data_IF_943246482869
#
_entry.id   IF_943246482869
#
_cell.length_a   1.000
_cell.length_b   1.000
_cell.length_c   1.000
_cell.angle_alpha   90.00
_cell.angle_beta   90.00
_cell.angle_gamma   90.00
#
_symmetry.space_group_name_H-M   'P 1'
#
loop_
_entity.id
_entity.type
_entity.pdbx_description
1 polymer ?
#
# COMPACT_ATOMS: atom_id res chain seq x y z
N UNK A 1 -8.59 -38.00 47.55
CA UNK A 1 -9.34 -38.79 46.57
C UNK A 1 -10.19 -37.24 46.44
N UNK A 2 -10.01 -36.61 45.19
CA UNK A 2 -10.72 -36.01 43.89
C UNK A 2 -10.05 -36.16 42.94
N UNK A 3 -11.17 -36.51 42.17
CA UNK A 3 -11.20 -37.48 40.75
C UNK A 3 -10.34 -36.70 39.87
N UNK A 4 -9.49 -36.58 39.52
CA UNK A 4 -8.71 -36.11 38.17
C UNK A 4 -9.34 -37.28 36.84
N UNK A 5 -10.46 -36.38 36.28
CA UNK A 5 -10.72 -37.11 35.18
C UNK A 5 -9.59 -37.39 33.96
N UNK A 6 -9.10 -38.19 33.57
CA UNK A 6 -7.87 -38.90 32.76
C UNK A 6 -8.95 -39.65 31.74
N UNK A 7 -9.46 -38.99 30.53
CA UNK A 7 -9.83 -39.64 29.57
C UNK A 7 -8.87 -39.96 28.78
N UNK A 8 -8.55 -41.01 28.78
CA UNK A 8 -7.66 -42.01 28.30
C UNK A 8 -7.54 -42.00 26.21
N UNK A 9 -8.59 -41.64 25.79
CA UNK A 9 -9.07 -41.74 24.50
C UNK A 9 -8.76 -40.35 23.84
N UNK A 10 -7.63 -39.47 24.05
CA UNK A 10 -7.43 -38.12 23.11
C UNK A 10 -6.87 -38.45 21.65
N UNK A 11 -7.72 -37.73 20.93
CA UNK A 11 -7.06 -37.70 19.37
C UNK A 11 -5.27 -37.78 19.72
N UNK A 12 -5.15 -38.34 18.45
CA UNK A 12 -3.13 -38.02 18.21
C UNK A 12 -3.28 -36.16 17.83
N UNK A 13 -1.98 -35.75 18.89
CA UNK A 13 -1.50 -34.44 18.31
C UNK A 13 -2.12 -33.73 17.40
N UNK A 14 -3.07 -33.09 17.02
CA UNK A 14 -3.25 -32.74 16.16
C UNK A 14 -1.96 -31.54 14.99
N UNK A 15 -1.38 -30.85 16.00
CA UNK A 15 -0.22 -30.05 16.51
C UNK A 15 1.11 -30.84 16.77
N UNK A 16 2.13 -30.59 16.69
CA UNK A 16 3.19 -31.01 17.41
C UNK A 16 3.15 -29.78 18.54
N UNK A 17 3.51 -30.44 19.77
CA UNK A 17 3.58 -30.29 20.93
C UNK A 17 4.32 -28.74 21.38
N UNK A 18 5.72 -28.42 20.74
CA UNK A 18 6.27 -27.21 20.48
C UNK A 18 5.54 -25.60 19.65
N UNK A 19 4.88 -25.85 19.02
CA UNK A 19 4.16 -25.27 18.35
C UNK A 19 2.53 -25.02 18.64
N UNK A 20 2.08 -25.98 19.14
CA UNK A 20 0.86 -25.96 20.32
C UNK A 20 1.02 -25.09 21.74
N UNK A 21 2.35 -25.20 22.00
CA UNK A 21 2.57 -24.12 23.39
C UNK A 21 3.36 -23.17 22.97
N UNK A 22 4.25 -22.79 21.49
CA UNK A 22 4.43 -21.70 21.24
C UNK A 22 2.84 -20.73 20.59
N UNK A 23 1.91 -21.41 20.29
CA UNK A 23 0.85 -20.49 19.79
C UNK A 23 0.16 -20.04 21.09
N UNK A 24 -0.32 -20.76 22.30
CA UNK A 24 -0.69 -20.56 23.40
C UNK A 24 0.36 -19.72 24.32
N UNK A 25 1.15 -19.74 24.24
CA UNK A 25 1.79 -18.63 25.21
C UNK A 25 2.29 -17.76 24.20
N UNK A 26 2.67 -17.16 23.26
CA UNK A 26 2.45 -16.01 22.43
C UNK A 26 1.50 -15.72 21.31
N UNK A 27 0.89 -16.30 21.27
CA UNK A 27 -0.23 -16.31 20.00
C UNK A 27 -1.82 -16.08 20.48
N UNK A 28 -2.04 -16.89 21.71
CA UNK A 28 -3.15 -16.97 22.08
C UNK A 28 -3.99 -15.97 22.82
N UNK A 29 -4.58 -14.79 23.23
CA UNK A 29 -5.35 -13.99 23.83
C UNK A 29 -5.62 -14.75 25.15
N UNK A 30 -5.67 -16.10 25.28
CA UNK A 30 -5.91 -16.32 26.56
C UNK A 30 -5.24 -17.79 27.04
N UNK A 31 -4.47 -18.17 28.17
CA UNK A 31 -4.12 -19.55 28.71
C UNK A 31 -5.22 -20.76 28.52
N UNK A 32 -4.63 -21.91 28.57
CA UNK A 32 -5.81 -22.67 28.88
C UNK A 32 -6.69 -22.72 29.51
N UNK A 33 -6.60 -22.21 30.79
CA UNK A 33 -7.01 -22.03 31.75
C UNK A 33 -8.31 -20.80 31.65
N UNK A 34 -8.43 -20.03 31.04
CA UNK A 34 -9.51 -18.74 30.26
C UNK A 34 -8.78 -17.58 30.99
N UNK A 35 -7.58 -17.45 31.40
CA UNK A 35 -7.09 -16.36 32.16
C UNK A 35 -6.11 -15.71 30.75
N UNK A 36 -6.34 -13.98 31.13
CA UNK A 36 -5.30 -13.76 29.62
C UNK A 36 -4.00 -13.44 29.85
N UNK A 37 -3.84 -13.78 28.78
CA UNK A 37 -2.28 -14.14 28.30
C UNK A 37 -1.41 -12.75 28.39
N UNK A 38 -0.61 -12.43 29.47
CA UNK A 38 0.20 -11.14 29.63
C UNK A 38 0.68 -10.88 28.34
N UNK A 39 1.45 -12.00 27.77
CA UNK A 39 2.57 -11.75 27.14
C UNK A 39 1.56 -11.17 25.39
N UNK A 40 0.66 -11.79 25.37
CA UNK A 40 0.08 -11.34 24.52
C UNK A 40 -0.41 -9.51 24.79
N UNK A 41 -1.29 -9.68 26.15
CA UNK A 41 -1.44 -8.25 25.88
C UNK A 41 -0.26 -6.98 26.27
N UNK A 42 0.52 -7.52 26.44
CA UNK A 42 1.95 -6.94 26.68
C UNK A 42 2.13 -6.43 25.36
N UNK A 43 2.46 -7.39 24.07
CA UNK A 43 3.19 -7.28 23.04
C UNK A 43 2.03 -6.49 22.43
N UNK A 44 0.50 -6.77 22.40
CA UNK A 44 -0.49 -5.79 21.89
C UNK A 44 -0.31 -4.05 22.02
N UNK A 45 -0.11 -4.00 23.52
CA UNK A 45 -0.21 -2.76 23.86
C UNK A 45 1.23 -2.24 23.86
N UNK A 46 2.54 -2.72 23.50
CA UNK A 46 3.45 -2.20 22.98
C UNK A 46 3.54 -2.11 21.44
N UNK A 47 3.61 -2.93 20.88
CA UNK A 47 2.79 -3.42 19.28
C UNK A 47 2.21 -1.99 18.89
N UNK A 48 0.79 -1.92 19.90
CA UNK A 48 -0.31 -0.93 19.38
C UNK A 48 0.36 0.58 19.72
N UNK A 49 1.31 0.37 21.09
CA UNK A 49 1.26 2.24 21.32
C UNK A 49 2.94 2.21 19.93
N UNK A 50 3.96 1.15 19.70
CA UNK A 50 5.12 1.76 19.08
C UNK A 50 4.79 1.54 17.95
N UNK A 51 3.66 0.98 17.53
CA UNK A 51 3.26 1.08 15.95
C UNK A 51 1.47 1.53 15.63
N UNK A 52 1.06 1.36 16.41
CA UNK A 52 -0.55 2.57 16.21
C UNK A 52 -0.76 3.56 16.39
N UNK A 53 0.45 4.29 17.06
CA UNK A 53 0.48 5.77 16.73
C UNK A 53 -0.68 6.18 15.26
N UNK A 54 -0.36 5.18 14.05
CA UNK A 54 -0.87 5.84 13.24
C UNK A 54 -1.35 4.38 12.00
N UNK A 55 -2.44 4.56 11.67
CA UNK A 55 -2.96 4.04 10.46
C UNK A 55 -2.19 4.02 9.63
N UNK A 56 -1.20 2.72 9.03
CA UNK A 56 -0.17 3.22 7.99
C UNK A 56 -0.82 3.08 6.94
N UNK A 57 -0.84 4.73 6.22
CA UNK A 57 -1.13 4.84 4.62
C UNK A 57 -0.68 3.93 3.52
N UNK A 58 -1.47 2.62 3.57
CA UNK A 58 -0.33 1.58 3.14
C UNK A 58 -0.21 1.70 1.24
N UNK A 59 -1.42 2.46 1.50
CA UNK A 59 -1.57 3.03 -0.11
C UNK A 59 -0.89 3.65 -0.58
N UNK A 60 0.33 4.66 0.31
CA UNK A 60 0.49 5.89 0.13
C UNK A 60 1.81 6.37 -1.41
N UNK A 61 2.24 4.83 -1.67
CA UNK A 61 3.09 4.91 -3.04
C UNK A 61 1.93 4.45 -4.49
N UNK A 62 1.20 4.14 -4.04
CA UNK A 62 0.01 3.63 -5.11
C UNK A 62 -1.30 4.82 -5.51
N UNK A 63 -1.08 5.82 -4.42
CA UNK A 63 -2.64 6.67 -4.66
C UNK A 63 -2.25 7.89 -5.37
N UNK A 64 -3.33 8.03 -6.62
CA UNK A 64 -3.05 9.31 -7.15
C UNK A 64 -3.86 10.20 -7.30
N UNK A 65 -4.60 11.33 -7.37
CA UNK A 65 -5.63 12.37 -7.14
C UNK A 65 -5.94 11.66 -8.72
N UNK A 66 -7.30 11.55 -9.00
CA UNK A 66 -8.15 11.34 -10.33
C UNK A 66 -8.47 12.95 -10.85
N UNK A 67 -8.09 14.06 -9.83
CA UNK A 67 -8.43 15.40 -10.31
C UNK A 67 -6.82 15.87 -10.50
N UNK A 68 -6.32 15.90 -11.92
CA UNK A 68 -4.82 16.98 -11.87
C UNK A 68 -4.34 17.48 -11.21
N UNK A 69 -5.53 18.84 -10.51
CA UNK A 69 -5.09 19.95 -9.57
C UNK A 69 -4.75 19.77 -8.08
N UNK A 70 -4.67 18.36 -7.85
CA UNK A 70 -4.57 17.71 -6.40
C UNK A 70 -3.59 16.96 -6.26
N UNK A 71 -2.85 16.55 -5.45
CA UNK A 71 -1.56 15.52 -4.57
C UNK A 71 -2.24 15.52 -3.18
N UNK A 72 -2.14 13.96 -3.23
CA UNK A 72 -3.27 13.39 -1.87
C UNK A 72 -1.69 12.62 -0.96
N UNK A 73 -0.55 13.74 -0.25
CA UNK A 73 -0.28 13.05 0.77
C UNK A 73 -0.95 12.68 2.02
N UNK A 74 0.03 11.23 2.44
CA UNK A 74 -0.49 11.49 3.91
C UNK A 74 0.02 11.82 4.87
N UNK A 75 -0.90 12.49 5.93
CA UNK A 75 -1.10 13.51 7.24
C UNK A 75 -1.88 12.98 8.35
N UNK A 76 -0.55 13.63 9.53
CA UNK A 76 -0.96 13.26 10.85
C UNK A 76 -1.81 14.61 11.18
N UNK A 77 -2.86 14.08 12.07
CA UNK A 77 -3.81 15.10 12.66
C UNK A 77 -4.04 14.65 14.03
N UNK A 78 -4.84 15.51 14.92
CA UNK A 78 -5.18 15.25 16.28
C UNK A 78 -6.28 14.89 15.85
N UNK A 79 -7.20 13.47 16.51
CA UNK A 79 -8.36 13.37 16.59
C UNK A 79 -9.46 14.46 17.35
N UNK A 80 -10.47 14.83 17.24
CA UNK A 80 -11.45 15.51 17.86
C UNK A 80 -12.71 14.78 18.19
N UNK A 81 -13.33 14.52 19.39
CA UNK A 81 -14.65 14.26 19.70
C UNK A 81 -14.57 13.29 20.96
N UNK A 82 -15.68 13.33 21.65
CA UNK A 82 -15.81 13.02 22.76
C UNK A 82 -15.67 11.47 22.87
N UNK A 83 -15.07 11.08 22.08
CA UNK A 83 -14.41 9.45 22.16
C UNK A 83 -12.94 9.46 22.07
N UNK A 84 -12.40 10.64 21.81
CA UNK A 84 -10.83 10.62 21.48
C UNK A 84 -9.89 10.88 22.63
N UNK A 85 -8.89 10.26 22.47
CA UNK A 85 -8.34 10.40 24.53
C UNK A 85 -7.24 11.80 23.76
N UNK A 86 -6.98 12.33 24.85
CA UNK A 86 -6.53 13.63 24.90
C UNK A 86 -4.80 13.19 24.60
N UNK A 87 -4.60 13.56 23.30
CA UNK A 87 -3.40 13.66 22.67
C UNK A 87 -3.40 12.86 21.32
N UNK A 88 -4.82 12.09 21.14
CA UNK A 88 -4.13 10.69 19.85
C UNK A 88 -4.29 11.49 18.84
N UNK A 89 -3.72 11.08 18.12
CA UNK A 89 -3.79 11.39 17.02
C UNK A 89 -3.92 10.37 15.60
N UNK A 90 -4.68 10.56 14.84
CA UNK A 90 -5.23 9.91 13.25
C UNK A 90 -3.71 10.08 11.63
N UNK A 91 -4.29 9.33 11.31
CA UNK A 91 -3.75 9.48 9.62
C UNK A 91 -4.72 9.84 8.44
N UNK A 92 -4.36 10.52 7.68
CA UNK A 92 -5.20 10.60 6.71
C UNK A 92 -4.52 11.10 5.13
N UNK A 93 -5.30 10.63 4.16
CA UNK A 93 -4.99 11.12 3.21
C UNK A 93 -5.64 12.45 2.74
N UNK A 94 -4.42 13.33 2.46
CA UNK A 94 -4.72 14.87 2.86
C UNK A 94 -4.59 15.55 1.39
N UNK A 95 -6.02 16.36 0.50
CA UNK A 95 -5.77 17.03 -0.67
C UNK A 95 -5.07 18.25 -0.88
N UNK A 96 -4.32 18.01 -1.22
CA UNK A 96 -3.64 19.62 -1.72
C UNK A 96 -3.49 19.98 -3.18
N UNK A 97 -4.15 21.60 -3.31
CA UNK A 97 -3.74 22.49 -4.67
C UNK A 97 -2.24 21.56 -5.17
N UNK A 98 -2.31 21.71 -5.88
CA UNK A 98 -0.32 21.43 -6.53
C UNK A 98 -0.47 23.29 -6.65
N UNK A 99 1.34 23.68 -6.67
CA UNK A 99 2.01 24.31 -6.44
C UNK A 99 1.81 25.29 -4.92
N UNK A 100 0.49 24.71 -4.36
CA UNK A 100 0.31 25.41 -2.86
C UNK A 100 1.23 24.68 -1.88
N UNK A 101 1.16 25.64 -0.90
CA UNK A 101 1.70 25.17 0.55
C UNK A 101 0.74 23.68 1.13
N UNK A 102 1.95 23.22 1.92
CA UNK A 102 1.53 21.96 2.76
C UNK A 102 -0.05 22.64 4.05
N UNK A 103 -0.20 23.84 4.38
CA UNK A 103 -0.83 23.80 5.02
C UNK A 103 -1.85 24.34 4.27
N UNK A 104 -2.56 24.05 2.54
CA UNK A 104 -3.63 24.29 2.02
C UNK A 104 -4.28 23.16 1.77
N UNK A 105 -4.88 22.53 2.71
CA UNK A 105 -4.87 21.14 2.99
C UNK A 105 -6.86 21.30 2.81
N UNK A 106 -7.14 20.83 1.72
CA UNK A 106 -8.92 21.43 1.60
C UNK A 106 -10.16 19.85 2.27
N UNK A 107 -9.13 18.44 1.73
CA UNK A 107 -10.00 17.75 2.33
C UNK A 107 -9.11 16.93 3.18
N UNK A 108 -9.86 16.20 4.01
CA UNK A 108 -8.92 14.82 4.58
C UNK A 108 -10.02 13.60 4.11
N UNK A 109 -9.30 12.33 4.19
CA UNK A 109 -9.94 10.92 4.36
C UNK A 109 -9.12 10.10 5.02
N UNK A 110 -10.01 9.97 6.49
CA UNK A 110 -8.53 9.12 6.68
C UNK A 110 -8.34 7.43 6.09
N UNK A 111 -7.12 7.14 6.72
CA UNK A 111 -6.35 6.32 6.23
C UNK A 111 -6.80 4.61 6.30
N UNK A 112 -7.90 4.92 7.46
CA UNK A 112 -9.02 3.45 7.73
C UNK A 112 -9.83 3.33 7.24
N UNK A 113 -10.11 4.37 6.51
CA UNK A 113 -11.45 4.71 5.04
C UNK A 113 -10.81 3.80 4.14
N UNK A 114 -10.15 4.60 3.25
CA UNK A 114 -9.80 4.11 2.15
C UNK A 114 -9.11 3.00 2.20
N UNK A 115 -7.61 2.53 3.08
CA UNK A 115 -7.09 0.99 3.35
C UNK A 115 -8.46 0.01 3.74
N UNK A 116 -9.15 0.59 4.17
CA UNK A 116 -10.03 -0.93 4.42
C UNK A 116 -11.35 -1.26 3.86
N UNK A 117 -11.26 -0.36 2.77
CA UNK A 117 -12.14 -0.68 1.49
C UNK A 117 -11.21 -1.47 0.50
N UNK A 118 -9.96 -1.18 0.54
CA UNK A 118 -9.18 -1.34 -0.75
C UNK A 118 -8.83 -2.95 0.24
N UNK A 119 -9.14 -2.97 1.49
CA UNK A 119 -8.71 -4.77 1.67
C UNK A 119 -9.82 -5.55 1.69
N UNK A 120 -11.22 -4.51 2.24
CA UNK A 120 -12.23 -5.22 1.61
C UNK A 120 -12.52 -5.83 0.21
N UNK A 121 -12.43 -5.11 -0.85
CA UNK A 121 -12.56 -6.02 -1.85
C UNK A 121 -11.19 -6.68 -2.69
N UNK A 122 -9.61 -6.56 -2.12
CA UNK A 122 -8.71 -7.33 -2.30
C UNK A 122 -9.38 -9.05 -2.00
N UNK A 123 -9.77 -8.63 -0.81
CA UNK A 123 -10.34 -10.05 0.15
C UNK A 123 -11.24 -10.89 -1.04
N UNK A 124 -12.43 -9.95 -1.43
CA UNK A 124 -13.28 -10.35 -2.24
C UNK A 124 -13.08 -10.29 -3.34
N UNK A 125 -12.14 -9.86 -3.84
CA UNK A 125 -11.36 -11.00 -5.18
C UNK A 125 -10.52 -11.81 -5.14
N UNK A 126 -9.73 -11.87 -4.15
CA UNK A 126 -8.99 -13.42 -3.62
C UNK A 126 -9.69 -14.69 -3.07
N UNK A 127 -11.01 -14.27 -2.58
CA UNK A 127 -11.60 -15.35 -2.30
C UNK A 127 -12.48 -16.07 -3.72
N UNK A 128 -13.04 -14.99 -4.66
CA UNK A 128 -14.03 -15.24 -5.94
C UNK A 128 -13.10 -15.87 -6.86
N UNK A 129 -11.78 -15.29 -6.97
CA UNK A 129 -10.85 -16.14 -8.01
C UNK A 129 -10.40 -17.63 -7.64
N UNK A 130 -11.04 -18.27 -7.84
CA UNK A 130 -10.94 -19.99 -8.53
C UNK A 130 -9.12 -20.05 -8.70
N UNK A 131 -9.01 -21.22 -8.70
CA UNK A 131 -7.24 -21.32 -8.58
C UNK A 131 -6.61 -20.49 -10.26
N UNK A 132 -5.43 -19.55 -9.52
CA UNK A 132 -4.87 -19.19 -10.44
C UNK A 132 -4.28 -19.86 -11.58
N UNK A 133 -4.76 -20.98 -11.95
CA UNK A 133 -4.61 -21.78 -12.96
C UNK A 133 -4.09 -21.01 -14.71
N UNK A 134 -4.95 -20.26 -14.95
CA UNK A 134 -4.12 -19.26 -16.10
C UNK A 134 -2.70 -18.89 -16.08
N UNK A 135 -2.43 -18.74 -14.49
CA UNK A 135 -1.11 -17.69 -14.26
C UNK A 135 -0.31 -18.88 -14.72
N UNK A 136 -0.40 -20.31 -14.44
CA UNK A 136 0.70 -21.38 -14.38
C UNK A 136 1.47 -21.52 -15.97
N UNK A 137 0.64 -21.21 -17.03
CA UNK A 137 1.05 -20.90 -18.23
C UNK A 137 2.02 -19.70 -18.31
N UNK A 138 1.77 -18.34 -17.63
CA UNK A 138 2.34 -17.42 -17.66
C UNK A 138 3.21 -17.13 -16.87
N UNK A 139 3.53 -17.99 -15.56
CA UNK A 139 4.53 -18.56 -14.65
C UNK A 139 5.92 -19.53 -15.50
N UNK A 140 5.22 -20.57 -16.56
CA UNK A 140 6.10 -21.66 -17.33
C UNK A 140 6.86 -20.68 -18.11
N UNK A 141 6.39 -19.45 -18.40
CA UNK A 141 6.73 -18.12 -19.39
C UNK A 141 7.85 -17.85 -18.94
N UNK A 142 7.80 -17.00 -17.21
CA UNK A 142 8.11 -16.11 -16.98
C UNK A 142 9.41 -16.93 -16.40
N UNK A 143 9.42 -18.06 -15.95
CA UNK A 143 10.61 -19.38 -15.46
C UNK A 143 11.42 -19.04 -17.06
N UNK A 144 10.68 -19.79 -17.86
CA UNK A 144 11.16 -19.80 -19.01
C UNK A 144 12.61 -18.86 -19.67
N UNK A 145 11.72 -17.49 -19.49
CA UNK A 145 12.19 -16.11 -19.75
C UNK A 145 13.43 -15.89 -18.98
N UNK A 146 13.19 -16.10 -17.63
CA UNK A 146 14.08 -16.17 -16.50
C UNK A 146 15.31 -16.89 -16.83
N UNK A 147 14.88 -18.17 -17.17
CA UNK A 147 16.17 -19.54 -17.37
C UNK A 147 16.77 -19.27 -18.45
N UNK A 148 16.50 -19.07 -19.58
CA UNK A 148 16.94 -18.51 -20.68
C UNK A 148 18.04 -17.12 -20.26
N UNK A 149 17.31 -15.83 -19.48
CA UNK A 149 18.14 -14.68 -19.50
C UNK A 149 19.37 -15.10 -18.53
N UNK A 150 19.68 -16.17 -17.31
CA UNK A 150 20.41 -17.03 -16.46
C UNK A 150 21.31 -17.89 -17.67
N UNK A 151 21.29 -18.06 -18.74
CA UNK A 151 21.62 -19.38 -19.09
C UNK A 151 22.32 -18.20 -20.28
N UNK A 152 21.88 -17.28 -20.51
CA UNK A 152 22.76 -16.19 -21.37
C UNK A 152 23.69 -15.19 -21.05
N UNK A 153 23.21 -15.25 -19.71
CA UNK A 153 24.26 -14.43 -18.67
C UNK A 153 25.33 -15.43 -18.32
N UNK A 154 25.00 -16.98 -17.72
CA UNK A 154 26.24 -17.91 -17.93
C UNK A 154 26.89 -17.85 -19.19
N UNK A 155 26.71 -17.92 -20.06
CA UNK A 155 27.51 -17.71 -21.10
C UNK A 155 28.42 -16.58 -21.89
N UNK A 156 27.74 -15.53 -21.07
CA UNK A 156 28.66 -14.24 -20.92
C UNK A 156 29.57 -14.52 -20.51
N UNK A 157 29.21 -14.73 -18.74
CA UNK A 157 30.59 -14.96 -17.94
C UNK A 157 31.64 -15.74 -18.52
N UNK A 158 31.10 -17.00 -18.64
CA UNK A 158 32.25 -18.49 -19.56
C UNK A 158 33.17 -17.35 -20.41
N UNK A 159 32.24 -17.27 -21.49
CA UNK A 159 33.35 -15.95 -22.37
C UNK A 159 33.81 -15.15 -21.98
N UNK A 160 34.08 -14.15 -20.80
CA UNK A 160 34.44 -13.25 -20.06
C UNK A 160 36.07 -13.74 -19.46
N UNK A 161 35.47 -14.99 -19.01
CA UNK A 161 36.53 -15.88 -18.46
C UNK A 161 38.00 -16.71 -19.26
N UNK A 162 37.17 -17.25 -20.19
CA UNK A 162 38.32 -17.51 -21.71
C UNK A 162 38.98 -16.32 -22.22
N UNK A 163 38.21 -15.45 -22.13
CA UNK A 163 38.90 -14.07 -22.65
C UNK A 163 40.18 -13.65 -22.15
N UNK A 164 39.54 -13.18 -20.58
CA UNK A 164 40.90 -13.32 -19.94
C UNK A 164 42.20 -14.00 -19.30
N UNK A 165 42.02 -15.41 -19.64
CA UNK A 165 42.60 -16.64 -19.22
C UNK A 165 43.51 -16.94 -20.78
N UNK A 166 42.97 -16.39 -21.82
CA UNK A 166 43.65 -16.09 -23.11
C UNK A 166 44.44 -15.26 -22.97
N UNK A 167 44.34 -14.05 -22.23
CA UNK A 167 45.02 -12.68 -21.81
C UNK A 167 46.40 -12.90 -21.06
N UNK A 168 46.16 -13.52 -19.98
CA UNK A 168 46.63 -14.12 -19.19
C UNK A 168 47.93 -14.73 -19.78
N UNK A 169 47.40 -15.87 -20.31
CA UNK A 169 48.20 -16.97 -21.37
C UNK A 169 49.23 -16.12 -21.89
N UNK A 170 49.03 -15.41 -22.91
CA UNK A 170 49.78 -14.08 -23.53
C UNK A 170 50.79 -13.56 -23.32
N UNK A 171 50.15 -13.15 -21.77
CA UNK A 171 51.12 -12.16 -21.11
C UNK A 171 52.27 -13.29 -19.85
N UNK A 172 52.03 -14.57 -19.75
CA UNK A 172 53.32 -15.73 -19.28
C UNK A 172 53.97 -15.40 -20.95
N UNK A 173 53.71 -15.82 -21.72
CA UNK A 173 54.29 -16.05 -23.05
C UNK A 173 55.26 -14.54 -23.22
N UNK A 174 55.15 -13.40 -23.56
CA UNK A 174 55.53 -12.63 -23.30
C UNK A 174 56.55 -12.40 -22.16
N UNK A 175 56.48 -12.66 -21.44
CA UNK A 175 57.72 -12.58 -20.13
C UNK A 175 58.54 -13.93 -20.15
N UNK A 176 58.28 -15.37 -21.23
CA UNK A 176 59.30 -16.38 -21.04
C UNK A 176 60.24 -16.12 -22.53
N UNK A 177 59.48 -15.05 -23.25
CA UNK A 177 60.30 -14.81 -24.72
C UNK A 177 61.60 -14.08 -24.59
N UNK A 178 61.57 -13.02 -23.81
CA UNK A 178 62.63 -12.12 -23.58
C UNK A 178 63.76 -13.01 -22.93
N UNK A 179 63.94 -13.98 -21.81
CA UNK A 179 65.07 -14.58 -21.67
C UNK A 179 65.80 -15.69 -22.90
N UNK A 180 65.38 -16.02 -24.12
CA UNK A 180 66.01 -15.82 -25.17
C UNK A 180 66.58 -15.24 -26.26
N UNK A 181 66.54 -13.89 -26.58
CA UNK A 181 67.08 -13.37 -27.25
C UNK A 181 67.67 -12.01 -27.20
N UNK A 182 68.25 -11.94 -26.22
CA UNK A 182 69.33 -10.96 -25.82
C UNK A 182 70.86 -10.57 -26.31
N UNK A 183 70.90 -11.62 -27.21
CA UNK A 183 72.66 -11.79 -27.49
C UNK A 183 73.46 -11.00 -28.54
N UNK A 184 72.42 -9.85 -29.32
CA UNK A 184 72.47 -9.18 -30.55
C UNK A 184 72.19 -8.34 -30.51
N UNK A 185 71.77 -7.55 -29.75
CA UNK A 185 70.64 -6.17 -30.50
C UNK A 185 71.77 -5.10 -29.70
N UNK A 186 71.76 -3.69 -30.74
CA UNK A 186 72.17 -2.39 -30.64
C UNK A 186 71.61 -1.69 -29.68
N UNK A 187 72.45 -0.70 -28.94
CA UNK A 187 71.21 0.07 -27.69
C UNK A 187 70.25 0.96 -27.82
N UNK A 188 70.09 1.15 -28.89
CA UNK A 188 68.75 1.99 -29.76
C UNK A 188 67.99 0.86 -29.88
N UNK A 189 67.86 0.12 -30.70
CA UNK A 189 66.95 -1.31 -30.91
C UNK A 189 66.50 -2.00 -29.75
N UNK A 190 67.30 -2.07 -28.30
CA UNK A 190 66.96 -2.59 -27.27
C UNK A 190 66.03 -2.00 -26.61
N UNK A 191 65.94 -0.42 -27.12
CA UNK A 191 65.14 1.09 -26.08
C UNK A 191 64.13 0.74 -27.01
N UNK A 192 63.98 0.46 -27.90
CA UNK A 192 62.36 0.59 -29.36
C UNK A 192 61.99 -0.40 -28.94
N UNK A 193 62.92 -2.00 -28.66
CA UNK A 193 61.82 -3.07 -28.60
C UNK A 193 61.12 -3.12 -27.15
N UNK A 194 61.91 -2.57 -26.20
CA UNK A 194 61.36 -2.48 -24.62
C UNK A 194 60.21 -1.31 -24.72
N UNK A 195 59.89 -0.46 -25.45
CA UNK A 195 59.43 0.42 -25.90
C UNK A 195 57.80 -0.08 -26.23
N UNK A 196 58.24 -1.00 -27.58
CA UNK A 196 56.88 -1.48 -27.95
C UNK A 196 56.17 -2.72 -26.93
N UNK A 197 57.04 -3.59 -26.26
CA UNK A 197 57.03 -4.29 -25.32
C UNK A 197 56.23 -3.70 -23.99
N UNK A 198 56.63 -2.45 -23.38
CA UNK A 198 55.94 -1.74 -22.44
C UNK A 198 54.24 -1.27 -22.93
N UNK A 199 53.97 -0.96 -24.20
CA UNK A 199 53.13 -0.64 -25.07
C UNK A 199 51.96 -1.76 -25.18
N UNK A 200 52.40 -3.03 -25.63
CA UNK A 200 51.78 -4.26 -25.62
C UNK A 200 51.25 -4.77 -24.47
N UNK A 201 51.92 -4.94 -23.49
CA UNK A 201 51.87 -5.22 -22.26
C UNK A 201 50.61 -4.11 -21.10
N UNK A 202 50.43 -2.89 -22.06
CA UNK A 202 49.88 -1.77 -21.38
C UNK A 202 48.44 -2.17 -22.12
N UNK A 203 48.61 -2.21 -23.45
CA UNK A 203 47.43 -2.75 -23.92
C UNK A 203 46.47 -4.48 -23.23
N UNK A 204 47.42 -5.13 -22.98
CA UNK A 204 47.00 -6.49 -22.60
C UNK A 204 46.38 -5.89 -21.17
N UNK A 205 46.91 -5.02 -20.11
CA UNK A 205 46.33 -5.30 -19.10
C UNK A 205 44.70 -4.20 -19.11
N UNK A 206 44.98 -3.26 -19.91
CA UNK A 206 43.93 -2.34 -19.81
C UNK A 206 42.69 -3.59 -20.95
N UNK A 207 42.69 -4.29 -21.65
CA UNK A 207 41.60 -5.51 -22.35
C UNK A 207 41.43 -5.75 -20.72
N UNK A 208 41.96 -6.61 -20.52
CA UNK A 208 41.89 -7.57 -19.36
C UNK A 208 41.55 -6.70 -18.51
N UNK A 209 41.44 -5.84 -17.78
CA UNK A 209 40.75 -4.86 -17.01
C UNK A 209 39.28 -4.83 -17.12
N UNK A 210 39.13 -4.43 -18.56
CA UNK A 210 37.29 -4.19 -18.87
C UNK A 210 36.76 -5.78 -19.05
N UNK A 211 37.41 -6.73 -19.75
CA UNK A 211 37.07 -7.88 -19.08
C UNK A 211 36.88 -8.57 -17.70
N UNK A 212 37.45 -8.08 -17.18
CA UNK A 212 37.22 -8.14 -15.58
C UNK A 212 35.74 -7.39 -15.19
N UNK A 213 36.13 -6.30 -16.14
CA UNK A 213 34.98 -5.15 -14.78
C UNK A 213 33.41 -5.54 -15.37
N UNK A 214 33.67 -6.19 -16.99
CA UNK A 214 32.24 -6.77 -17.14
C UNK A 214 31.57 -8.10 -16.72
N UNK A 215 32.99 -8.94 -16.50
CA UNK A 215 32.55 -10.01 -15.32
C UNK A 215 32.02 -10.04 -14.26
N UNK A 216 32.72 -8.63 -13.72
CA UNK A 216 31.81 -8.19 -12.13
C UNK A 216 30.85 -8.11 -12.38
N UNK A 217 30.04 -7.01 -13.50
CA UNK A 217 28.91 -6.38 -13.55
C UNK A 217 27.87 -7.40 -13.99
N UNK A 218 28.40 -8.51 -14.76
CA UNK A 218 27.46 -9.80 -15.30
C UNK A 218 27.53 -10.80 -14.29
N UNK A 219 28.47 -10.95 -13.22
CA UNK A 219 28.42 -11.57 -12.26
C UNK A 219 27.03 -10.93 -11.05
N UNK A 220 27.04 -10.01 -10.66
CA UNK A 220 26.17 -9.15 -9.81
C UNK A 220 24.85 -8.45 -10.56
N UNK A 221 24.75 -8.66 -12.11
CA UNK A 221 23.00 -8.58 -12.29
C UNK A 221 22.83 -10.45 -12.39
N UNK A 222 23.48 -11.33 -12.24
CA UNK A 222 23.02 -12.42 -12.47
C UNK A 222 22.63 -13.16 -10.50
N UNK A 223 23.75 -12.56 -10.07
CA UNK A 223 22.62 -12.17 -8.21
C UNK A 223 21.95 -11.54 -8.32
N UNK A 224 21.34 -10.55 -8.73
CA UNK A 224 20.18 -9.96 -8.28
C UNK A 224 19.10 -10.50 -9.37
N UNK A 225 19.04 -10.98 -10.36
CA UNK A 225 18.31 -11.82 -10.91
C UNK A 225 17.53 -13.23 -10.27
N UNK A 226 19.07 -13.96 -9.48
CA UNK A 226 18.65 -15.41 -8.74
C UNK A 226 17.62 -14.56 -7.59
N UNK A 227 18.23 -13.86 -6.79
CA UNK A 227 17.59 -12.76 -5.63
C UNK A 227 16.25 -12.50 -5.70
N UNK A 228 16.23 -11.83 -6.78
CA UNK A 228 14.76 -11.93 -7.51
C UNK A 228 13.43 -12.85 -7.33
N UNK A 229 12.66 -12.97 -6.07
CA UNK A 229 11.86 -13.71 -6.04
C UNK A 229 10.22 -13.13 -7.11
N UNK A 230 9.94 -14.73 -7.75
CA UNK A 230 8.76 -13.76 -8.82
C UNK A 230 7.77 -13.41 -8.42
N UNK A 231 7.10 -12.23 -9.45
CA UNK A 231 5.52 -11.88 -8.72
C UNK A 231 4.64 -12.86 -8.64
N UNK A 232 4.74 -13.49 -9.28
CA UNK A 232 3.94 -15.14 -8.99
C UNK A 232 3.94 -15.66 -8.30
N UNK A 233 5.36 -16.19 -7.59
CA UNK A 233 5.58 -16.47 -6.30
C UNK A 233 5.41 -15.47 -4.92
N UNK A 234 5.49 -13.90 -5.26
CA UNK A 234 5.07 -13.45 -4.12
C UNK A 234 3.10 -13.22 -3.97
N UNK A 235 2.68 -13.01 -4.88
CA UNK A 235 1.27 -13.50 -5.11
C UNK A 235 0.76 -14.35 -4.30
N UNK A 236 1.19 -15.82 -4.50
CA UNK A 236 0.53 -17.09 -4.21
C UNK A 236 0.83 -16.86 -2.75
N UNK A 237 2.55 -16.47 -2.09
CA UNK A 237 2.57 -16.86 -0.95
C UNK A 237 1.07 -15.54 0.15
N UNK A 238 1.22 -14.51 -0.82
CA UNK A 238 0.42 -13.48 0.09
C UNK A 238 -0.82 -13.99 -0.48
N UNK A 239 -1.56 -14.68 -0.95
CA UNK A 239 -3.06 -15.20 -1.05
C UNK A 239 -3.08 -15.97 0.04
N UNK A 240 -2.04 -16.80 0.09
CA UNK A 240 -2.46 -18.21 1.14
C UNK A 240 -2.28 -17.31 2.76
N UNK A 241 -1.46 -16.22 2.50
CA UNK A 241 -1.19 -15.52 3.64
C UNK A 241 -2.46 -14.92 3.96
N UNK A 242 -3.28 -14.47 3.60
CA UNK A 242 -4.77 -13.55 3.57
C UNK A 242 -5.42 -14.86 3.57
N UNK A 243 -5.68 -15.88 2.86
CA UNK A 243 -6.73 -16.69 2.92
C UNK A 243 -6.38 -17.49 4.41
N UNK A 244 -5.23 -17.39 4.70
CA UNK A 244 -5.18 -18.45 6.37
C UNK A 244 -5.25 -17.70 7.64
N UNK A 245 -5.04 -16.40 7.08
CA UNK A 245 -5.97 -15.31 8.30
C UNK A 245 -7.33 -15.42 8.54
N UNK A 246 -8.28 -15.40 7.37
CA UNK A 246 -9.61 -15.25 7.12
C UNK A 246 -10.09 -16.34 7.87
N UNK A 247 -8.92 -17.78 7.13
CA UNK A 247 -9.56 -19.29 8.00
C UNK A 247 -9.65 -19.17 9.40
N UNK A 248 -8.76 -18.62 10.12
CA UNK A 248 -8.59 -19.02 11.30
C UNK A 248 -9.03 -17.71 12.58
N UNK A 249 -9.44 -17.05 11.53
CA UNK A 249 -10.00 -15.89 12.08
C UNK A 249 -11.61 -15.10 11.44
N UNK A 250 -12.73 -16.14 11.50
CA UNK A 250 -13.63 -16.21 10.73
C UNK A 250 -14.65 -14.74 11.11
N UNK A 251 -14.30 -14.33 12.37
CA UNK A 251 -14.50 -12.66 12.83
C UNK A 251 -13.80 -11.60 12.26
N UNK A 252 -13.01 -12.01 11.29
CA UNK A 252 -12.41 -10.37 10.62
C UNK A 252 -13.16 -9.65 9.48
N UNK A 253 -14.60 -10.08 10.28
CA UNK A 253 -15.77 -8.99 10.23
C UNK A 253 -15.54 -7.79 10.91
N UNK A 254 -15.48 -8.53 12.07
CA UNK A 254 -15.07 -6.72 13.50
C UNK A 254 -14.00 -6.66 13.52
N UNK A 255 -12.60 -7.11 13.01
CA UNK A 255 -11.83 -6.55 12.77
C UNK A 255 -10.82 -6.26 10.86
N UNK A 256 -10.32 -5.29 10.95
CA UNK A 256 -10.03 -5.63 9.50
C UNK A 256 -8.64 -6.59 9.65
N UNK A 257 -8.46 -7.11 8.78
CA UNK A 257 -7.76 -8.31 8.07
C UNK A 257 -5.66 -7.75 7.76
N UNK A 258 -5.96 -6.70 7.80
CA UNK A 258 -4.56 -6.09 7.81
C UNK A 258 -4.25 -5.78 9.19
N UNK A 259 -4.97 -5.93 10.27
CA UNK A 259 -5.01 -5.84 11.89
C UNK A 259 -4.55 -6.77 12.20
N UNK A 260 -4.06 -8.48 11.15
CA UNK A 260 -3.43 -9.24 11.58
C UNK A 260 -2.14 -9.54 10.69
N UNK A 261 -2.33 -8.94 9.85
CA UNK A 261 -0.58 -8.76 8.98
C UNK A 261 0.46 -7.89 9.53
N UNK A 262 1.50 -8.58 9.41
CA UNK A 262 3.05 -7.68 10.00
C UNK A 262 2.72 -6.36 9.43
N UNK A 263 2.82 -5.55 9.65
CA UNK A 263 2.83 -3.93 9.19
C UNK A 263 3.83 -3.71 7.86
N UNK A 264 4.97 -4.63 7.79
CA UNK A 264 5.91 -4.70 6.95
C UNK A 264 5.47 -5.38 5.49
N UNK A 265 4.52 -6.34 5.66
CA UNK A 265 3.80 -6.87 4.49
C UNK A 265 2.81 -6.34 3.84
N UNK A 266 2.40 -5.52 4.13
CA UNK A 266 1.56 -4.93 3.96
C UNK A 266 1.55 -4.01 2.66
N UNK A 267 2.47 -2.83 2.21
CA UNK A 267 2.92 -2.52 1.44
C UNK A 267 3.29 -3.50 0.26
N UNK A 268 3.87 -4.96 0.73
CA UNK A 268 4.58 -5.58 -0.46
C UNK A 268 3.02 -6.53 -0.66
N UNK A 269 2.15 -6.51 -0.20
CA UNK A 269 1.12 -6.98 -0.44
C UNK A 269 0.55 -5.85 -1.66
N UNK A 270 0.20 -4.81 -1.36
CA UNK A 270 -0.20 -3.59 -2.74
C UNK A 270 0.35 -3.42 -3.37
N UNK A 271 1.55 -3.76 -3.51
CA UNK A 271 3.01 -3.49 -4.84
C UNK A 271 2.46 -4.75 -5.56
N UNK A 272 1.82 -6.40 -5.13
CA UNK A 272 1.92 -7.57 -5.72
C UNK A 272 0.62 -7.94 -6.23
N UNK A 273 -0.33 -7.26 -5.66
CA UNK A 273 -1.90 -6.92 -6.44
C UNK A 273 -2.16 -5.58 -7.05
N UNK A 274 -1.59 -4.45 -6.96
CA UNK A 274 -2.28 -3.01 -7.42
C UNK A 274 -1.34 -2.64 -7.92
N UNK A 275 -1.52 -1.88 -9.20
CA UNK A 275 -0.78 -1.09 -9.85
C UNK A 275 -0.79 0.30 -9.60
N UNK A 276 -2.22 0.98 -9.54
CA UNK A 276 -2.45 2.28 -8.85
C UNK A 276 -4.13 2.40 -8.51
N UNK A 277 -3.84 3.32 -7.11
CA UNK A 277 -5.17 3.52 -6.79
C UNK A 277 -5.80 5.29 -7.17
N UNK A 278 -6.73 5.70 -7.90
CA UNK A 278 -7.44 6.73 -7.86
C UNK A 278 -8.14 7.27 -6.79
N UNK A 279 -7.85 8.49 -6.29
CA UNK A 279 -9.02 8.99 -5.35
C UNK A 279 -9.40 10.42 -6.13
N UNK A 280 -10.95 10.30 -5.67
CA UNK A 280 -11.60 12.08 -5.98
C UNK A 280 -12.55 12.17 -5.24
N UNK A 281 -12.75 13.72 -5.78
CA UNK A 281 -13.85 14.43 -4.02
C UNK A 281 -14.99 14.73 -4.99
N UNK A 282 -16.15 13.73 -5.28
CA UNK A 282 -17.06 13.81 -5.55
C UNK A 282 -18.30 15.54 -4.87
N UNK A 283 -18.18 15.15 -3.63
CA UNK A 283 -18.95 15.89 -2.44
C UNK A 283 -18.08 16.22 -1.07
N UNK A 284 -18.67 17.17 -0.33
CA UNK A 284 -17.96 16.91 1.36
C UNK A 284 -18.11 15.29 1.64
N UNK A 285 -19.45 14.61 1.77
CA UNK A 285 -18.97 13.24 1.95
C UNK A 285 -18.80 11.88 1.08
N UNK A 286 -19.17 12.26 0.23
CA UNK A 286 -19.02 11.71 -0.99
C UNK A 286 -17.04 11.47 -1.45
N UNK A 287 -16.63 10.41 -2.07
CA UNK A 287 -15.42 10.34 -2.70
C UNK A 287 -15.41 9.26 -3.81
N UNK A 288 -14.58 9.43 -4.56
CA UNK A 288 -14.51 7.83 -5.75
C UNK A 288 -13.88 7.31 -5.65
N UNK A 289 -13.16 6.29 -5.57
CA UNK A 289 -11.96 5.30 -5.56
C UNK A 289 -11.93 4.55 -6.62
N UNK A 290 -11.06 4.38 -7.43
CA UNK A 290 -10.61 3.72 -8.70
C UNK A 290 -9.63 2.81 -8.36
N UNK A 291 -10.05 1.24 -7.93
CA UNK A 291 -8.56 0.46 -7.94
C UNK A 291 -7.82 -0.51 -9.20
N UNK A 292 -7.06 -0.03 -9.84
CA UNK A 292 -6.42 -0.53 -11.62
C UNK A 292 -5.64 -1.39 -10.30
N UNK A 293 -6.24 -2.91 -10.59
CA UNK A 293 -5.57 -4.52 -10.53
C UNK A 293 -4.46 -4.69 -10.93
N UNK A 294 -3.30 -4.82 -10.67
CA UNK A 294 -2.30 -5.57 -11.78
C UNK A 294 -2.39 -6.67 -12.20
N UNK A 295 -3.69 -7.53 -11.83
CA UNK A 295 -4.48 -8.72 -12.41
C UNK A 295 -5.19 -8.05 -13.92
N UNK A 296 -4.67 -8.70 -15.22
CA UNK A 296 -5.93 -7.78 -16.11
C UNK A 296 -7.23 -9.18 -16.09
N UNK A 297 -7.85 -9.72 -15.38
CA UNK A 297 -8.15 -10.35 -15.57
C UNK A 297 -9.47 -9.52 -14.19
N UNK A 298 -9.03 -8.82 -13.59
CA UNK A 298 -9.69 -8.27 -12.27
C UNK A 298 -10.10 -6.77 -13.12
N UNK A 299 -8.96 -6.06 -14.04
CA UNK A 299 -9.26 -5.25 -14.80
C UNK A 299 -9.33 -4.01 -13.59
N UNK A 300 -10.08 -3.17 -13.89
CA UNK A 300 -10.22 -1.77 -12.92
C UNK A 300 -11.64 -1.93 -11.82
N UNK A 301 -12.06 -1.50 -11.11
CA UNK A 301 -12.92 -1.66 -9.98
C UNK A 301 -13.04 0.05 -9.79
N UNK A 302 -14.15 0.93 -9.97
CA UNK A 302 -14.95 1.46 -9.48
C UNK A 302 -16.08 1.89 -8.37
N UNK A 303 -15.68 2.66 -7.20
CA UNK A 303 -16.84 2.76 -6.24
C UNK A 303 -16.80 4.16 -5.85
N UNK A 304 -17.93 4.49 -5.26
CA UNK A 304 -18.76 5.41 -5.03
C UNK A 304 -18.58 5.56 -3.01
N UNK A 305 -17.92 5.74 -2.47
CA UNK A 305 -17.62 5.61 -1.09
C UNK A 305 -17.83 6.59 -0.21
N UNK A 306 -18.69 6.59 1.02
CA UNK A 306 -19.06 8.06 1.90
C UNK A 306 -17.91 7.70 3.19
N UNK A 307 -17.65 8.38 3.47
CA UNK A 307 -16.63 8.96 4.76
C UNK A 307 -17.71 10.01 5.57
N UNK A 308 -17.68 8.96 7.10
CA UNK A 308 -18.00 9.52 8.00
C UNK A 308 -17.94 10.92 8.72
N UNK A 309 -18.21 11.72 9.34
CA UNK A 309 -17.85 12.60 10.34
C UNK A 309 -17.79 14.26 9.64
N UNK A 310 -16.93 15.13 9.53
CA UNK A 310 -17.03 16.53 9.00
C UNK A 310 -15.93 16.55 8.02
N UNK A 311 -16.36 16.72 6.94
CA UNK A 311 -15.11 16.67 5.97
C UNK A 311 -14.74 17.70 5.28
N UNK A 312 -15.14 19.11 5.57
CA UNK A 312 -14.82 20.21 4.91
C UNK A 312 -14.16 21.20 6.49
N UNK A 313 -12.52 21.12 6.50
CA UNK A 313 -11.78 21.26 7.11
C UNK A 313 -11.76 22.77 7.95
N UNK A 314 -11.99 23.53 7.04
CA UNK A 314 -12.28 24.78 6.87
C UNK A 314 -13.19 25.82 6.39
N UNK A 315 -13.54 26.81 7.33
CA UNK A 315 -15.00 27.94 6.46
C UNK A 315 -13.85 28.83 5.85
N UNK A 316 -14.12 29.20 4.65
CA UNK A 316 -13.14 30.50 4.25
C UNK A 316 -14.46 31.61 4.41
N UNK A 317 -13.33 32.73 4.20
CA UNK A 317 -13.97 34.15 4.31
C UNK A 317 -15.26 34.51 3.67
N UNK A 318 -14.97 34.07 2.76
CA UNK A 318 -16.31 34.16 1.69
C UNK A 318 -17.33 33.49 2.24
N UNK A 319 -17.01 31.97 2.66
CA UNK A 319 -18.51 31.03 3.63
C UNK A 319 -18.93 32.12 4.25
N UNK A 320 -17.58 32.77 5.19
CA UNK A 320 -18.55 33.58 6.44
C UNK A 320 -18.90 34.48 6.07
N UNK A 321 -19.18 35.36 5.07
CA UNK A 321 -19.52 36.56 4.02
C UNK A 321 -20.92 36.07 4.12
N UNK A 322 -20.67 35.46 2.77
CA UNK A 322 -22.23 34.66 2.63
C UNK A 322 -23.19 34.21 4.23
N UNK A 323 -22.67 33.58 4.57
CA UNK A 323 -23.25 33.38 6.13
C UNK A 323 -23.89 34.66 6.91
N UNK A 324 -22.81 35.29 7.06
CA UNK A 324 -23.22 36.58 8.12
C UNK A 324 -24.70 37.64 7.34
N UNK A 325 -24.20 37.92 5.59
CA UNK A 325 -25.47 38.61 4.87
C UNK A 325 -26.42 37.30 4.70
N UNK A 326 -26.96 36.33 4.86
CA UNK A 326 -27.84 35.83 4.49
C UNK A 326 -28.73 35.18 5.39
N UNK A 327 -27.61 34.47 6.30
CA UNK A 327 -28.47 33.25 7.70
C UNK A 327 -29.73 34.09 8.21
N UNK A 328 -29.57 35.19 8.70
CA UNK A 328 -30.59 36.13 9.35
C UNK A 328 -31.96 35.89 8.91
N UNK A 329 -31.95 35.59 7.65
CA UNK A 329 -33.28 36.16 6.47
C UNK A 329 -33.50 35.13 5.69
N UNK A 330 -32.53 34.18 5.26
CA UNK A 330 -32.85 33.15 4.56
C UNK A 330 -33.61 31.92 5.07
N UNK A 331 -34.25 30.89 4.42
CA UNK A 331 -35.07 29.78 4.55
C UNK A 331 -33.51 28.91 4.44
N UNK A 332 -33.97 27.22 5.33
CA UNK A 332 -32.78 26.40 5.20
C UNK A 332 -32.62 26.23 3.36
N UNK A 333 -33.09 25.88 2.92
CA UNK A 333 -33.05 25.49 1.48
C UNK A 333 -32.47 26.57 0.74
N UNK A 334 -32.85 28.00 0.68
CA UNK A 334 -31.65 28.91 0.06
C UNK A 334 -30.29 29.05 1.05
N UNK A 335 -30.11 28.95 2.32
CA UNK A 335 -28.98 29.12 2.32
C UNK A 335 -28.13 27.89 2.00
N UNK A 336 -28.72 26.91 1.84
CA UNK A 336 -28.00 25.35 1.36
C UNK A 336 -27.75 25.42 -0.39
N UNK A 337 -28.66 26.44 -0.79
CA UNK A 337 -27.99 26.38 -2.22
C UNK A 337 -26.91 27.16 -2.52
N UNK A 338 -26.47 28.77 -1.26
CA UNK A 338 -25.66 29.56 -1.09
C UNK A 338 -24.17 29.22 -0.76
N UNK A 339 -24.12 27.65 0.02
CA UNK A 339 -23.10 27.49 0.97
C UNK A 339 -23.37 25.83 0.27
N UNK A 340 -23.58 25.36 -0.94
CA UNK A 340 -23.83 23.73 -0.95
C UNK A 340 -22.91 22.79 -0.75
N UNK A 341 -21.80 23.08 0.06
CA UNK A 341 -20.24 22.06 0.28
C UNK A 341 -20.86 22.12 1.39
N UNK A 342 -21.81 22.71 2.30
CA UNK A 342 -22.28 22.68 3.64
C UNK A 342 -23.20 21.82 4.47
N UNK A 343 -23.25 21.31 5.00
CA UNK A 343 -24.37 20.77 6.08
C UNK A 343 -25.34 21.58 6.98
N UNK A 344 -26.65 21.44 7.11
CA UNK A 344 -26.88 22.75 7.93
C UNK A 344 -27.01 22.57 8.70
N UNK A 345 -26.74 21.31 10.13
CA UNK A 345 -26.00 21.07 10.61
C UNK A 345 -24.62 22.39 11.15
N UNK A 346 -23.64 21.82 10.02
CA UNK A 346 -22.67 22.95 9.96
C UNK A 346 -22.58 24.06 10.49
N UNK A 347 -23.34 24.69 8.60
CA UNK A 347 -24.23 26.28 9.13
C UNK A 347 -24.41 26.84 10.51
N UNK A 348 -25.41 26.13 10.94
CA UNK A 348 -26.10 26.22 12.17
C UNK A 348 -25.14 26.65 12.96
N UNK A 349 -23.82 25.66 13.60
CA UNK A 349 -22.65 25.80 14.50
C UNK A 349 -21.93 26.46 14.22
N UNK A 350 -22.05 26.90 12.99
CA UNK A 350 -20.99 28.00 12.60
C UNK A 350 -21.62 29.28 12.97
N UNK A 351 -22.90 29.52 12.95
CA UNK A 351 -24.06 30.83 12.79
C UNK A 351 -23.77 31.21 14.61
N UNK A 352 -23.66 30.02 15.56
CA UNK A 352 -23.80 30.05 16.36
C UNK A 352 -22.59 30.27 17.19
N UNK A 353 -21.46 30.37 16.45
CA UNK A 353 -20.17 30.42 16.74
C UNK A 353 -19.84 32.18 16.75
N UNK A 354 -20.14 32.09 15.52
CA UNK A 354 -20.45 34.12 15.28
C UNK A 354 -21.92 34.54 16.34
N UNK A 355 -22.68 34.22 16.82
CA UNK A 355 -23.76 34.79 17.75
C UNK A 355 -24.47 35.07 16.50
N UNK A 356 -24.98 34.73 15.49
CA UNK A 356 -25.99 35.23 14.60
C UNK A 356 -27.47 34.38 14.91
N UNK A 357 -27.98 34.96 15.10
CA UNK A 357 -29.96 34.62 15.07
C UNK A 357 -30.36 34.61 13.93
N UNK A 358 -31.14 33.84 13.71
CA UNK A 358 -32.35 33.77 12.36
C UNK A 358 -32.94 34.87 13.06
N UNK A 359 -33.81 35.53 12.23
CA UNK A 359 -34.92 36.55 11.98
C UNK A 359 -36.35 35.42 11.49
N UNK A 360 -36.01 34.68 10.72
CA UNK A 360 -37.30 33.56 9.92
C UNK A 360 -36.95 32.49 10.38
N UNK A 361 -38.01 31.71 11.11
CA UNK A 361 -38.23 30.22 10.69
C UNK A 361 -39.30 29.50 9.98
N UNK A 362 -38.64 29.74 8.45
CA UNK A 362 -39.43 28.44 8.05
C UNK A 362 -38.98 27.04 7.86
N UNK A 363 -39.31 25.91 8.17
CA UNK A 363 -38.70 24.81 8.36
C UNK A 363 -39.41 24.70 6.32
N UNK A 364 -38.94 24.03 5.93
CA UNK A 364 -38.82 23.39 4.62
C UNK A 364 -38.36 22.20 5.00
N UNK A 365 -39.33 20.98 4.91
CA UNK A 365 -39.28 19.59 5.13
C UNK A 365 -37.64 18.66 4.40
N UNK A 366 -37.66 19.13 3.49
CA UNK A 366 -37.32 17.97 1.93
C UNK A 366 -36.12 17.46 2.21
N UNK A 367 -34.93 18.61 2.92
CA UNK A 367 -33.69 18.52 3.07
C UNK A 367 -33.25 17.51 4.17
N UNK A 368 -32.31 17.04 3.80
CA UNK A 368 -31.57 16.33 5.13
C UNK A 368 -30.96 17.42 6.00
N UNK A 369 -30.70 17.09 7.53
CA UNK A 369 -30.27 18.02 8.25
C UNK A 369 -28.68 17.50 8.17
N UNK A 370 -28.03 16.70 8.27
CA UNK A 370 -26.77 15.94 8.36
C UNK A 370 -26.06 16.47 7.17
N UNK A 371 -26.30 16.16 5.73
CA UNK A 371 -26.18 16.20 4.74
C UNK A 371 -25.71 17.54 4.08
N UNK A 372 -24.93 17.73 3.15
CA UNK A 372 -25.04 18.75 2.44
C UNK A 372 -25.90 18.69 1.31
N UNK A 373 -26.05 19.51 0.15
CA UNK A 373 -26.87 19.71 -0.61
C UNK A 373 -26.10 19.05 -1.87
N UNK A 374 -24.90 19.28 -1.71
CA UNK A 374 -24.40 18.42 -3.00
C UNK A 374 -24.18 16.63 -2.66
N UNK A 375 -23.86 16.17 -1.58
CA UNK A 375 -24.06 14.92 -0.67
C UNK A 375 -25.43 14.31 -1.18
N UNK A 376 -26.82 15.46 -1.02
CA UNK A 376 -27.88 14.84 -1.52
C UNK A 376 -27.65 14.61 -2.71
N UNK A 377 -27.58 15.42 -3.49
CA UNK A 377 -27.49 15.44 -5.47
C UNK A 377 -26.88 14.28 -5.84
N UNK A 378 -25.59 13.88 -5.39
CA UNK A 378 -24.61 12.54 -5.61
C UNK A 378 -25.90 11.23 -5.07
N UNK A 379 -26.35 11.27 -3.78
CA UNK A 379 -26.42 10.52 -3.58
C UNK A 379 -27.79 9.85 -4.04
N UNK A 380 -28.66 11.10 -4.69
CA UNK A 380 -29.66 10.73 -5.41
C UNK A 380 -29.31 10.13 -6.77
N UNK A 381 -28.52 10.85 -7.40
CA UNK A 381 -27.90 9.93 -8.59
C UNK A 381 -27.45 8.56 -8.98
N UNK A 382 -26.94 8.40 -7.22
CA UNK A 382 -26.24 6.99 -6.90
C UNK A 382 -27.36 5.86 -6.57
N UNK A 383 -28.74 6.27 -6.77
CA UNK A 383 -29.99 5.73 -6.21
C UNK A 383 -29.82 5.19 -4.68
N UNK A 384 -28.93 5.50 -4.10
CA UNK A 384 -28.98 5.65 -2.18
C UNK A 384 -29.90 5.78 -1.24
N UNK A 385 -30.01 5.57 -0.65
CA UNK A 385 -31.27 6.20 0.75
C UNK A 385 -30.48 6.68 1.77
N UNK A 386 -31.46 7.52 2.75
CA UNK A 386 -30.64 8.38 3.58
C UNK A 386 -30.78 7.08 5.00
N UNK A 387 -31.49 6.27 4.63
CA UNK A 387 -31.86 5.09 6.15
C UNK A 387 -30.15 3.79 5.62
N UNK A 388 -30.12 3.86 4.59
CA UNK A 388 -29.43 2.82 3.85
C UNK A 388 -27.83 3.77 4.46
N UNK A 389 -27.48 4.83 3.91
CA UNK A 389 -26.52 5.55 5.13
C UNK A 389 -26.35 5.48 6.08
N UNK A 390 -27.41 6.03 7.33
CA UNK A 390 -27.24 5.65 8.15
C UNK A 390 -27.32 4.68 9.33
N UNK A 391 -27.36 3.07 8.15
CA UNK A 391 -26.82 2.11 8.58
C UNK A 391 -25.39 1.01 8.15
N UNK A 392 -24.57 2.25 7.61
CA UNK A 392 -23.74 1.89 7.50
C UNK A 392 -23.67 0.97 6.22
N UNK A 393 -23.84 1.41 5.17
CA UNK A 393 -23.79 1.23 4.03
C UNK A 393 -23.20 2.36 3.32
N UNK A 394 -22.04 2.14 3.28
CA UNK A 394 -21.48 3.87 2.43
C UNK A 394 -20.64 3.50 1.27
N UNK A 395 -20.98 2.20 0.71
CA UNK A 395 -19.99 1.96 -0.49
C UNK A 395 -20.91 1.68 -1.74
N UNK A 396 -20.75 2.02 -2.69
CA UNK A 396 -21.37 1.12 -4.24
C UNK A 396 -20.45 0.78 -5.22
N UNK A 397 -20.02 -0.68 -5.15
CA UNK A 397 -19.26 -0.48 -6.90
C UNK A 397 -20.01 -0.72 -8.13
N UNK A 398 -19.65 0.31 -9.09
CA UNK A 398 -19.94 0.69 -10.22
C UNK A 398 -19.73 -0.50 -11.34
N UNK A 399 -18.64 -1.17 -10.92
CA UNK A 399 -18.44 -2.35 -11.80
C UNK A 399 -19.32 -3.43 -11.40
N UNK A 400 -20.38 -3.54 -10.57
CA UNK A 400 -20.77 -4.73 -10.51
C UNK A 400 -22.15 -4.50 -9.37
N UNK A 401 -23.34 -3.88 -10.09
CA UNK A 401 -24.36 -3.20 -9.00
C UNK A 401 -24.52 -4.45 -7.82
N UNK A 402 -23.86 -4.05 -6.40
CA UNK A 402 -23.89 -4.20 -5.18
C UNK A 402 -23.73 -3.00 -4.08
N UNK A 403 -24.42 -2.92 -3.60
CA UNK A 403 -24.46 -1.92 -2.02
C UNK A 403 -23.77 -2.67 -0.78
N UNK A 404 -21.73 -2.47 -0.44
CA UNK A 404 -21.57 -2.99 0.16
C UNK A 404 -21.82 -2.12 1.66
N UNK A 405 -22.27 -3.25 2.67
CA UNK A 405 -22.15 -2.82 3.85
C UNK A 405 -21.01 -2.91 5.07
N UNK A 406 -21.04 -2.19 5.51
CA UNK A 406 -19.28 -1.78 6.81
C UNK A 406 -20.37 -1.97 7.93
N UNK A 407 -21.28 -2.04 8.29
CA UNK A 407 -21.97 -1.95 9.59
C UNK A 407 -21.44 -3.16 10.73
N UNK A 408 -20.54 -2.42 11.65
CA UNK A 408 -19.82 -2.90 13.02
C UNK A 408 -19.95 -4.33 13.69
#
# INVERSE_FOLDING_TARGET
>A
MNDQIVRFNNHLPIVDEGDFLYAIERLSPTYLDGTLNPFFATKRSFYLKQHYAQSPAVLQNHLVSLDADFTIPPRTYAKKGEDAEEGETGTGYGFIPRGCSTNSLKYRIATEEVDGFFFYLLKQKLQTAEGFEDYHEREQKEKEERANALGTLDMQIVACDRAMKKLTKRLVQLSTIDEEEEEDLTDEQRAEKEKQEKELVKAIRDEYNRFSSEHEALTRRREVLLQQTSQSQKRRTYKELILKVLTYWPDAQVYPPEALIPPEELPMIVDTFVTQVGLDTLSPHFYKMVIVWRDPAWGEDTLICFRSGNPAIQWSDEEDAILRAHYPTTTRDEIMRLLPMRSYASIQSRASFYTIRKMRTHNTEHLPYGLSLQDYTVMQEIGMSVEALQSGQGVVNLAGASLVSLSA
#
